data_IF_023643469218
#
_entry.id   IF_023643469218
#
_cell.length_a   1.000
_cell.length_b   1.000
_cell.length_c   1.000
_cell.angle_alpha   90.00
_cell.angle_beta   90.00
_cell.angle_gamma   90.00
#
_symmetry.space_group_name_H-M   'P 1'
#
loop_
_entity.id
_entity.type
_entity.pdbx_description
1 polymer ?
#
# COMPACT_ATOMS: atom_id res chain seq x y z
N UNK A 1 -1.27 -28.29 23.68
CA UNK A 1 -0.82 -27.29 22.80
C UNK A 1 0.45 -27.31 23.25
N UNK A 2 1.75 -27.87 22.72
CA UNK A 2 2.88 -27.87 22.86
C UNK A 2 3.53 -26.65 22.74
N UNK A 3 4.54 -25.81 23.81
CA UNK A 3 5.47 -24.55 23.35
C UNK A 3 6.79 -24.97 22.24
N UNK A 4 6.40 -26.35 21.72
CA UNK A 4 6.89 -26.26 20.44
C UNK A 4 5.94 -26.10 18.96
N UNK A 5 4.58 -26.40 19.48
CA UNK A 5 3.50 -26.27 17.78
C UNK A 5 2.88 -24.59 18.21
N UNK A 6 3.40 -23.55 19.02
CA UNK A 6 3.14 -22.45 19.09
C UNK A 6 4.39 -21.41 18.77
N UNK A 7 5.53 -22.17 18.49
CA UNK A 7 6.52 -21.72 18.44
C UNK A 7 7.00 -21.85 16.33
N UNK A 8 6.51 -23.06 15.85
CA UNK A 8 6.33 -23.26 14.79
C UNK A 8 5.51 -22.69 13.75
N UNK A 9 4.18 -22.36 14.37
CA UNK A 9 3.49 -21.59 13.96
C UNK A 9 3.34 -20.25 13.79
N UNK A 10 3.71 -19.60 14.75
CA UNK A 10 4.84 -18.30 14.86
C UNK A 10 6.07 -17.72 13.25
N UNK A 11 6.33 -18.85 13.29
CA UNK A 11 7.87 -18.90 12.41
C UNK A 11 7.12 -19.13 11.23
N UNK A 12 6.08 -20.22 10.90
CA UNK A 12 5.34 -20.28 9.30
C UNK A 12 4.80 -18.36 9.54
N UNK A 13 4.20 -17.88 10.25
CA UNK A 13 3.46 -16.30 10.06
C UNK A 13 4.32 -15.25 9.60
N UNK A 14 5.69 -15.26 10.57
CA UNK A 14 6.77 -14.63 10.44
C UNK A 14 7.21 -14.40 8.55
N UNK A 15 7.59 -16.14 8.20
CA UNK A 15 8.10 -15.95 7.24
C UNK A 15 6.80 -16.08 5.74
N UNK A 16 5.99 -16.28 5.89
CA UNK A 16 4.66 -15.99 5.09
C UNK A 16 4.45 -14.69 5.15
N UNK A 17 4.65 -13.64 6.13
CA UNK A 17 4.57 -12.27 6.10
C UNK A 17 5.33 -11.81 5.80
N UNK A 18 6.90 -12.10 5.42
CA UNK A 18 7.83 -11.57 4.82
C UNK A 18 7.75 -11.98 3.16
N UNK A 19 7.52 -13.14 2.96
CA UNK A 19 7.07 -12.73 1.42
C UNK A 19 6.12 -12.18 0.79
N UNK A 20 4.84 -11.86 1.46
CA UNK A 20 3.92 -11.01 1.49
C UNK A 20 4.72 -9.47 1.27
N UNK A 21 5.00 -9.09 2.04
CA UNK A 21 5.92 -7.82 2.02
C UNK A 21 6.72 -7.24 0.98
N UNK A 22 7.56 -8.45 0.21
CA UNK A 22 8.53 -8.37 -0.51
C UNK A 22 7.73 -8.66 -2.15
N UNK A 23 7.18 -10.13 -2.31
CA UNK A 23 6.36 -10.04 -3.29
C UNK A 23 4.85 -9.20 -3.80
N UNK A 24 4.52 -9.09 -2.97
CA UNK A 24 3.04 -8.17 -3.52
C UNK A 24 3.94 -6.79 -4.05
N UNK A 25 5.12 -5.98 -3.52
CA UNK A 25 5.27 -5.18 -3.79
C UNK A 25 6.09 -5.22 -5.65
N UNK A 26 6.73 -6.01 -5.64
CA UNK A 26 7.65 -6.64 -6.96
C UNK A 26 6.75 -6.90 -8.00
N UNK A 27 5.83 -7.72 -7.54
CA UNK A 27 4.75 -7.97 -8.88
C UNK A 27 3.38 -6.65 -8.83
N UNK A 28 3.83 -5.88 -8.02
CA UNK A 28 2.91 -4.87 -8.70
C UNK A 28 3.35 -4.03 -9.04
N UNK A 29 5.08 -3.63 -8.74
CA UNK A 29 5.81 -2.54 -9.61
C UNK A 29 5.64 -3.37 -11.05
N UNK A 30 6.32 -4.43 -11.36
CA UNK A 30 6.48 -5.05 -12.38
C UNK A 30 4.92 -5.37 -13.37
N UNK A 31 3.67 -5.07 -12.58
CA UNK A 31 2.77 -5.42 -13.54
C UNK A 31 2.01 -3.43 -13.81
N UNK A 32 2.88 -2.28 -12.77
CA UNK A 32 2.90 -1.35 -13.39
C UNK A 32 3.52 -1.04 -14.51
N UNK A 33 5.18 -1.05 -14.61
CA UNK A 33 5.94 -0.92 -15.61
C UNK A 33 5.29 -1.54 -16.65
N UNK A 34 4.83 -2.71 -16.80
CA UNK A 34 4.20 -3.45 -18.13
C UNK A 34 3.54 -2.79 -18.53
N UNK A 35 2.49 -1.88 -17.37
CA UNK A 35 0.86 -1.06 -17.64
C UNK A 35 1.67 0.03 -18.54
N UNK A 36 2.73 0.91 -18.43
CA UNK A 36 3.36 1.76 -18.41
C UNK A 36 4.15 1.81 -19.71
N UNK A 37 4.96 0.72 -19.88
CA UNK A 37 4.97 0.18 -21.35
C UNK A 37 4.26 -0.10 -22.65
N UNK A 38 3.14 -0.29 -21.97
CA UNK A 38 1.77 -0.09 -22.85
C UNK A 38 1.09 1.42 -23.66
N UNK A 39 1.49 2.48 -22.83
CA UNK A 39 1.22 3.98 -22.71
C UNK A 39 2.55 4.98 -23.29
N UNK A 40 2.49 4.81 -24.69
CA UNK A 40 3.98 5.91 -24.89
C UNK A 40 4.04 7.40 -24.37
N UNK A 41 2.94 7.93 -24.36
CA UNK A 41 2.88 9.53 -23.28
C UNK A 41 3.60 9.03 -21.70
N UNK A 42 3.27 7.90 -21.04
CA UNK A 42 3.88 7.60 -19.98
C UNK A 42 5.10 7.28 -20.27
N UNK A 43 5.68 6.36 -20.59
CA UNK A 43 6.93 6.16 -20.71
C UNK A 43 7.56 7.34 -21.21
N UNK A 44 7.37 8.24 -22.25
CA UNK A 44 8.08 9.51 -22.59
C UNK A 44 8.62 10.25 -21.72
N UNK A 45 7.55 10.58 -20.94
CA UNK A 45 7.65 11.49 -19.85
C UNK A 45 8.22 11.18 -19.04
N UNK A 46 7.73 9.53 -18.09
CA UNK A 46 9.36 9.35 -17.36
C UNK A 46 10.62 9.14 -17.76
N UNK A 47 10.96 9.11 -19.27
CA UNK A 47 12.39 9.00 -19.81
C UNK A 47 12.60 10.40 -19.62
N UNK A 48 12.22 11.47 -19.86
CA UNK A 48 12.17 13.07 -20.37
C UNK A 48 12.26 13.78 -18.62
N UNK A 49 12.23 12.91 -17.73
CA UNK A 49 12.36 13.70 -16.67
C UNK A 49 13.79 13.17 -16.05
N UNK A 50 14.31 14.38 -15.84
CA UNK A 50 15.86 14.44 -15.28
C UNK A 50 16.25 13.48 -13.75
N UNK A 51 17.44 12.84 -14.09
CA UNK A 51 17.44 12.38 -12.61
C UNK A 51 17.49 13.02 -11.03
N UNK A 52 17.86 14.04 -11.66
CA UNK A 52 18.26 15.20 -10.18
C UNK A 52 16.64 15.36 -9.78
N UNK A 53 15.51 15.53 -10.77
CA UNK A 53 14.08 16.08 -10.06
C UNK A 53 12.87 14.34 -9.95
N UNK A 54 13.56 13.72 -10.29
CA UNK A 54 13.02 11.84 -10.18
C UNK A 54 12.47 11.45 -9.08
N UNK A 55 13.12 12.32 -7.58
CA UNK A 55 12.67 12.28 -6.06
C UNK A 55 11.67 12.97 -5.80
N UNK A 56 11.65 14.14 -5.93
CA UNK A 56 10.66 15.23 -6.09
C UNK A 56 9.25 14.71 -6.78
N UNK A 57 9.52 14.13 -8.11
CA UNK A 57 8.74 13.09 -8.87
C UNK A 57 7.70 12.55 -8.42
N UNK A 58 8.84 11.53 -7.32
CA UNK A 58 8.05 10.12 -6.83
C UNK A 58 7.49 10.60 -5.69
N UNK A 59 7.79 11.57 -4.74
CA UNK A 59 7.34 12.07 -3.75
C UNK A 59 6.01 12.88 -3.81
N UNK A 60 5.87 13.80 -4.93
CA UNK A 60 4.74 14.34 -5.43
C UNK A 60 3.66 13.33 -6.34
N UNK A 61 3.80 12.27 -6.78
CA UNK A 61 3.02 11.72 -7.16
C UNK A 61 2.48 10.44 -5.89
N UNK A 62 3.08 9.87 -4.59
CA UNK A 62 3.12 9.33 -3.60
C UNK A 62 1.99 10.63 -3.00
N UNK A 63 2.34 11.34 -2.48
CA UNK A 63 1.67 12.37 -2.32
C UNK A 63 0.21 12.31 -2.52
N UNK A 64 0.15 12.53 -3.94
CA UNK A 64 -1.26 12.54 -5.44
C UNK A 64 -2.06 11.13 -4.63
N UNK A 65 -1.51 9.96 -4.63
CA UNK A 65 -2.04 9.04 -4.13
C UNK A 65 -2.75 8.59 -2.97
N UNK A 66 -1.82 9.46 -2.14
CA UNK A 66 -2.37 9.26 -0.53
C UNK A 66 -3.37 10.11 -0.29
N UNK A 67 -3.49 11.36 -1.19
CA UNK A 67 -4.36 12.26 -1.05
C UNK A 67 -5.72 11.86 -1.68
N UNK A 68 -5.28 10.90 -2.89
CA UNK A 68 -6.62 10.51 -3.97
C UNK A 68 -7.33 8.97 -2.64
N UNK A 69 -6.27 8.30 -1.83
CA UNK A 69 -6.87 7.42 -1.39
C UNK A 69 -7.90 7.62 -0.34
N UNK A 70 -7.58 9.25 0.41
CA UNK A 70 -7.88 9.98 1.49
C UNK A 70 -9.59 10.49 1.07
N UNK A 71 -9.36 11.03 -0.40
CA UNK A 71 -10.63 11.36 -0.68
C UNK A 71 -11.41 10.27 -1.06
N UNK A 72 -11.44 9.13 -1.73
CA UNK A 72 -12.00 7.90 -2.16
C UNK A 72 -12.57 7.48 -0.90
N UNK A 73 -11.93 7.21 0.68
CA UNK A 73 -12.32 6.46 1.32
C UNK A 73 -13.24 7.54 2.04
N UNK A 74 -12.81 8.75 2.44
CA UNK A 74 -14.24 9.79 2.59
C UNK A 74 -15.55 9.42 1.63
N UNK A 75 -15.03 9.49 0.68
CA UNK A 75 -16.49 9.68 -0.10
C UNK A 75 -17.64 8.25 0.01
N UNK A 76 -16.20 7.28 -0.34
CA UNK A 76 -17.51 5.95 0.39
C UNK A 76 -17.82 6.20 1.55
N UNK A 77 -17.04 6.73 2.38
CA UNK A 77 -17.55 6.72 4.08
C UNK A 77 -18.90 7.27 3.80
N UNK A 78 -18.99 8.56 3.36
CA UNK A 78 -20.18 9.26 3.20
C UNK A 78 -21.35 8.31 2.82
N UNK A 79 -21.02 7.42 2.09
CA UNK A 79 -22.21 6.39 1.56
C UNK A 79 -22.06 5.29 2.67
N UNK A 80 -21.36 4.63 3.08
CA UNK A 80 -21.05 3.40 3.80
C UNK A 80 -20.22 3.95 4.48
N UNK A 81 -20.41 4.22 6.02
CA UNK A 81 -19.84 4.04 7.35
C UNK A 81 -19.16 3.40 7.80
N UNK A 82 -19.49 2.10 7.35
CA UNK A 82 -18.58 0.34 7.58
C UNK A 82 -17.56 0.54 7.08
N UNK A 83 -17.20 0.72 5.37
CA UNK A 83 -16.27 0.89 4.84
C UNK A 83 -14.93 1.87 5.07
N UNK A 84 -15.53 3.48 5.57
CA UNK A 84 -14.88 4.38 6.06
C UNK A 84 -13.78 3.44 7.25
N UNK A 85 -14.32 2.90 8.37
CA UNK A 85 -13.97 2.53 9.47
C UNK A 85 -12.81 1.16 9.11
N UNK A 86 -13.62 0.64 7.65
CA UNK A 86 -12.08 -0.82 7.25
C UNK A 86 -11.25 -0.05 6.51
N UNK A 87 -11.35 0.91 5.61
CA UNK A 87 -10.40 1.53 5.21
C UNK A 87 -9.25 2.55 5.84
N UNK A 88 -9.83 3.25 6.52
CA UNK A 88 -9.12 4.30 7.19
C UNK A 88 -9.22 3.78 8.86
N UNK A 89 -9.28 2.77 9.13
CA UNK A 89 -9.46 1.89 10.68
C UNK A 89 -10.52 2.59 11.28
N UNK A 90 -10.44 2.50 12.95
CA UNK A 90 -11.22 2.62 13.95
C UNK A 90 -10.88 4.20 14.47
N UNK A 91 -11.45 5.38 14.18
CA UNK A 91 -10.99 6.59 15.48
C UNK A 91 -11.28 6.04 16.90
N UNK A 92 -12.05 5.59 17.20
CA UNK A 92 -12.35 5.06 18.57
C UNK A 92 -10.87 4.76 19.46
N UNK A 93 -10.54 5.51 20.55
CA UNK A 93 -9.78 5.47 21.84
C UNK A 93 -9.40 4.29 22.04
N UNK A 94 -8.52 3.45 22.18
CA UNK A 94 -8.65 2.07 22.86
C UNK A 94 -8.27 2.89 24.46
N UNK A 95 -9.39 1.83 25.08
CA UNK A 95 -9.61 1.50 26.33
C UNK A 95 -8.99 0.79 27.39
N UNK A 96 -7.37 1.05 27.95
CA UNK A 96 -7.01 -0.13 28.51
C UNK A 96 -7.85 -0.26 29.81
N UNK A 97 -8.27 -1.15 30.38
CA UNK A 97 -7.92 -1.79 31.85
C UNK A 97 -6.69 -1.62 32.52
N UNK A 98 -6.54 -1.15 33.72
CA UNK A 98 -5.38 -1.14 34.40
C UNK A 98 -5.20 -2.86 34.87
#
# INVERSE_FOLDING_TARGET
MTTTELALGDTIRIRALAYVRTGVPALIGALLTWLASRIPAVFDFLAAVDPEWRTLLYSLVTALVILAYYALARWLGKRWPKIETLMLGSSKTPVYTA
#
